data_IF_567834293199
#
_entry.id   IF_567834293199
#
_cell.length_a   1.000
_cell.length_b   1.000
_cell.length_c   1.000
_cell.angle_alpha   90.00
_cell.angle_beta   90.00
_cell.angle_gamma   90.00
#
_symmetry.space_group_name_H-M   'P 1'
#
loop_
_entity.id
_entity.type
_entity.pdbx_description
1 polymer ?
#
# COMPACT_ATOMS: atom_id res chain seq x y z
N UNK A 1 17.82 -17.14 -42.78
CA UNK A 1 16.73 -17.48 -41.73
C UNK A 1 17.29 -18.72 -40.68
N UNK A 2 18.40 -19.18 -40.58
CA UNK A 2 18.30 -19.60 -39.17
C UNK A 2 19.12 -19.05 -38.29
N UNK A 3 20.30 -18.11 -38.33
CA UNK A 3 21.21 -17.10 -37.69
C UNK A 3 20.26 -16.21 -37.67
N UNK A 4 19.45 -15.41 -37.67
CA UNK A 4 18.72 -14.38 -37.35
C UNK A 4 17.46 -15.29 -36.21
N UNK A 5 17.25 -16.29 -36.75
CA UNK A 5 16.69 -16.75 -35.33
C UNK A 5 17.30 -17.12 -33.87
N UNK A 6 18.69 -17.55 -34.07
CA UNK A 6 19.47 -18.04 -33.14
C UNK A 6 20.02 -16.72 -32.19
N UNK A 7 19.98 -15.80 -33.03
CA UNK A 7 20.56 -14.28 -32.15
C UNK A 7 19.11 -13.25 -31.61
N UNK A 8 17.88 -13.79 -32.25
CA UNK A 8 17.03 -13.12 -31.44
C UNK A 8 16.72 -13.93 -30.25
N UNK A 9 16.75 -15.31 -29.98
CA UNK A 9 16.62 -16.23 -29.26
C UNK A 9 17.56 -15.84 -27.88
N UNK A 10 18.93 -15.38 -28.42
CA UNK A 10 20.21 -15.26 -27.22
C UNK A 10 19.88 -13.75 -26.88
N UNK A 11 19.39 -12.54 -27.58
CA UNK A 11 18.76 -11.50 -26.91
C UNK A 11 17.40 -11.33 -26.20
N UNK A 12 16.56 -12.44 -26.54
CA UNK A 12 15.90 -12.85 -25.85
C UNK A 12 16.11 -13.41 -24.31
N UNK A 13 17.34 -13.92 -24.33
CA UNK A 13 17.70 -15.25 -23.13
C UNK A 13 18.59 -13.76 -22.44
N UNK A 14 19.49 -13.03 -22.90
CA UNK A 14 20.15 -12.27 -22.03
C UNK A 14 19.25 -10.87 -21.52
N UNK A 15 17.68 -10.48 -22.60
CA UNK A 15 16.97 -10.01 -21.67
C UNK A 15 16.42 -10.47 -20.40
N UNK A 16 16.23 -11.71 -20.40
CA UNK A 16 15.62 -12.55 -19.32
C UNK A 16 16.95 -12.55 -18.20
N UNK A 17 18.08 -12.53 -18.46
CA UNK A 17 19.02 -12.80 -17.56
C UNK A 17 19.43 -11.50 -17.08
N UNK A 18 19.20 -10.28 -17.18
CA UNK A 18 19.39 -8.51 -17.07
C UNK A 18 18.27 -7.80 -16.19
N UNK A 19 16.88 -8.92 -16.52
CA UNK A 19 15.98 -7.96 -15.30
C UNK A 19 16.01 -9.23 -14.05
N UNK A 20 16.59 -8.32 -12.86
CA UNK A 20 16.25 -9.08 -11.53
C UNK A 20 14.62 -9.68 -11.69
N UNK A 21 15.03 -11.06 -11.55
CA UNK A 21 13.53 -11.80 -11.90
C UNK A 21 12.27 -11.54 -10.94
N UNK A 22 12.46 -10.40 -10.01
CA UNK A 22 11.39 -10.60 -9.23
C UNK A 22 10.35 -9.20 -9.93
N UNK A 23 11.22 -8.16 -10.81
CA UNK A 23 10.14 -7.16 -11.53
C UNK A 23 9.37 -7.48 -12.94
N UNK A 24 9.54 -8.44 -13.34
CA UNK A 24 9.39 -9.32 -14.49
C UNK A 24 7.72 -10.11 -14.15
N UNK A 25 7.76 -10.64 -13.15
CA UNK A 25 7.15 -11.90 -12.46
C UNK A 25 6.14 -10.87 -12.00
N UNK A 26 6.13 -10.14 -11.25
CA UNK A 26 5.14 -8.56 -11.18
C UNK A 26 4.30 -8.19 -12.13
N UNK A 27 5.19 -7.91 -13.54
CA UNK A 27 4.53 -7.12 -14.35
C UNK A 27 3.62 -7.98 -15.49
N UNK A 28 3.51 -9.57 -15.27
CA UNK A 28 3.05 -10.63 -15.50
C UNK A 28 2.05 -11.11 -14.77
N UNK A 29 1.87 -10.28 -13.51
CA UNK A 29 0.85 -11.34 -12.88
C UNK A 29 1.33 -12.41 -11.84
N UNK A 30 2.21 -13.34 -11.97
CA UNK A 30 2.74 -14.19 -11.37
C UNK A 30 2.76 -13.66 -9.79
N UNK A 31 2.88 -14.34 -8.74
CA UNK A 31 2.74 -13.74 -7.38
C UNK A 31 3.42 -12.92 -6.89
N UNK A 32 3.75 -12.52 -5.72
CA UNK A 32 4.78 -11.61 -5.19
C UNK A 32 5.87 -12.71 -5.07
N UNK A 33 7.20 -12.13 -5.41
CA UNK A 33 8.78 -13.07 -5.51
C UNK A 33 8.75 -13.59 -4.38
N UNK A 34 9.13 -14.65 -4.07
CA UNK A 34 9.31 -15.50 -3.05
C UNK A 34 11.15 -14.90 -2.48
N UNK A 35 10.77 -13.53 -1.19
CA UNK A 35 12.02 -13.67 -0.95
C UNK A 35 12.57 -13.74 0.26
N UNK A 36 11.81 -15.19 0.67
CA UNK A 36 12.80 -16.31 1.78
C UNK A 36 13.78 -16.39 1.96
N UNK A 37 14.62 -16.56 0.82
CA UNK A 37 15.91 -17.11 0.75
C UNK A 37 16.50 -15.94 0.49
N UNK A 38 16.61 -15.29 0.76
CA UNK A 38 17.67 -13.80 0.61
C UNK A 38 18.10 -13.66 1.95
N UNK A 39 19.42 -13.75 1.97
CA UNK A 39 20.58 -13.14 3.05
C UNK A 39 20.03 -12.23 3.72
N UNK A 40 19.60 -12.07 5.04
CA UNK A 40 20.03 -11.21 6.15
C UNK A 40 21.58 -10.45 5.84
N UNK A 41 21.41 -8.65 5.70
CA UNK A 41 22.23 -8.28 5.80
C UNK A 41 22.51 -7.25 7.11
N UNK A 42 21.34 -7.39 7.48
CA UNK A 42 21.27 -6.26 9.08
C UNK A 42 19.78 -6.07 9.71
N UNK A 43 20.00 -6.02 10.88
CA UNK A 43 18.20 -5.59 11.64
C UNK A 43 17.91 -3.83 11.54
N UNK A 44 16.36 -3.88 11.60
CA UNK A 44 16.38 -2.44 12.04
C UNK A 44 16.04 -2.35 13.09
N UNK A 45 16.06 -1.40 13.59
CA UNK A 45 15.92 -1.11 15.35
C UNK A 45 14.39 -0.42 14.95
N UNK A 46 13.64 -0.84 15.79
CA UNK A 46 12.41 0.18 16.24
C UNK A 46 12.45 1.43 16.15
N UNK A 47 13.58 2.12 16.43
CA UNK A 47 13.45 3.77 16.78
C UNK A 47 14.62 4.16 15.48
N UNK A 48 14.85 3.22 15.20
CA UNK A 48 15.62 4.23 13.26
C UNK A 48 14.66 4.50 12.67
N UNK A 49 15.34 5.68 11.54
CA UNK A 49 13.96 6.28 10.60
C UNK A 49 13.14 4.98 9.45
N UNK A 50 14.25 3.93 9.46
CA UNK A 50 13.53 2.72 8.98
C UNK A 50 12.32 2.22 9.84
N UNK A 51 12.85 1.67 10.92
CA UNK A 51 11.61 1.35 12.12
C UNK A 51 10.09 2.06 12.34
N UNK A 52 10.83 3.00 12.55
CA UNK A 52 9.70 4.36 12.36
C UNK A 52 8.98 4.49 11.06
N UNK A 53 9.48 4.46 9.99
CA UNK A 53 8.54 4.70 8.83
C UNK A 53 7.64 2.97 8.77
N UNK A 54 7.88 2.04 8.77
CA UNK A 54 7.85 0.56 8.99
C UNK A 54 6.80 0.60 9.64
N UNK A 55 6.62 1.03 11.53
CA UNK A 55 5.65 1.14 12.23
C UNK A 55 4.39 2.16 11.63
N UNK A 56 4.58 2.97 10.95
CA UNK A 56 3.76 4.18 10.49
C UNK A 56 3.08 3.46 9.58
N UNK A 57 3.90 2.80 8.55
CA UNK A 57 3.43 2.01 7.35
C UNK A 57 2.02 0.86 7.79
N UNK A 58 2.65 0.01 8.80
CA UNK A 58 1.66 -0.88 9.41
C UNK A 58 0.60 0.00 10.23
N UNK A 59 0.50 0.98 10.79
CA UNK A 59 -0.79 1.88 11.14
C UNK A 59 -1.46 2.11 9.91
N UNK A 60 -1.31 2.34 8.98
CA UNK A 60 -2.50 2.69 7.82
C UNK A 60 -3.01 1.70 7.54
N UNK A 61 -2.84 0.47 7.64
CA UNK A 61 -3.37 -0.64 7.39
C UNK A 61 -4.46 -1.08 8.13
N UNK A 62 -5.18 -0.35 9.17
CA UNK A 62 -6.44 -0.64 10.07
C UNK A 62 -6.68 0.84 10.28
N UNK A 63 -7.77 1.32 10.36
CA UNK A 63 -8.77 2.38 11.02
C UNK A 63 -8.54 2.60 12.53
N UNK A 64 -9.41 1.22 13.08
CA UNK A 64 -9.86 0.81 15.05
C UNK A 64 -9.74 -1.03 15.09
N UNK A 65 -8.69 -0.92 14.60
CA UNK A 65 -8.82 -3.08 14.39
C UNK A 65 -7.05 -3.53 14.78
N UNK A 66 -6.57 -4.11 15.60
CA UNK A 66 -5.63 -5.34 15.85
C UNK A 66 -5.44 -5.93 14.67
N UNK A 67 -7.35 -6.20 14.23
CA UNK A 67 -7.13 -6.97 13.14
C UNK A 67 -6.96 -6.85 11.68
N UNK A 68 -5.49 -7.08 10.61
CA UNK A 68 -4.91 -6.04 9.73
C UNK A 68 -5.85 -6.90 8.68
N UNK A 69 -6.17 -6.17 7.73
CA UNK A 69 -5.84 -7.32 6.31
C UNK A 69 -4.54 -8.41 6.06
N UNK A 70 -5.21 -8.69 5.49
CA UNK A 70 -4.01 -10.38 4.70
C UNK A 70 -4.04 -10.40 3.41
N UNK A 71 -2.77 -10.05 2.49
CA UNK A 71 -2.59 -9.56 1.50
C UNK A 71 -1.43 -10.68 0.68
N UNK A 72 -1.51 -11.19 -0.23
CA UNK A 72 0.05 -11.34 -1.49
C UNK A 72 0.00 -10.60 -2.25
N UNK A 73 -0.79 -9.57 -2.64
CA UNK A 73 -0.42 -8.89 -4.04
C UNK A 73 -1.20 -7.64 -3.88
N UNK A 74 -0.35 -6.73 -4.59
CA UNK A 74 -1.52 -5.48 -4.98
C UNK A 74 -2.89 -5.49 -4.98
N UNK A 75 -3.14 -6.36 -5.96
CA UNK A 75 -4.89 -6.71 -6.37
C UNK A 75 -5.70 -6.86 -5.28
N UNK A 76 -4.89 -7.42 -4.14
CA UNK A 76 -5.82 -8.11 -2.72
C UNK A 76 -6.00 -6.93 -2.04
N UNK A 77 -4.91 -6.31 -2.39
CA UNK A 77 -4.27 -4.57 -0.94
C UNK A 77 -5.60 -3.84 -1.64
N UNK A 78 -5.62 -3.56 -2.55
CA UNK A 78 -6.72 -2.44 -3.23
C UNK A 78 -7.61 -2.66 -2.71
N UNK A 79 -8.14 -3.83 -2.70
CA UNK A 79 -9.40 -3.50 -2.38
C UNK A 79 -9.70 -3.70 -0.65
N UNK A 80 -8.66 -4.78 0.15
CA UNK A 80 -8.85 -4.78 1.38
C UNK A 80 -8.50 -3.43 2.04
N UNK A 81 -7.56 -2.77 1.98
CA UNK A 81 -6.90 -1.44 2.27
C UNK A 81 -7.20 -0.13 1.96
N UNK A 82 -8.83 -0.46 1.19
CA UNK A 82 -8.79 1.29 0.66
C UNK A 82 -9.36 2.09 1.54
N UNK A 83 -10.41 1.71 2.31
CA UNK A 83 -10.77 2.00 3.44
C UNK A 83 -9.77 2.58 4.52
N UNK A 84 -9.07 1.90 5.08
CA UNK A 84 -7.90 2.30 6.27
C UNK A 84 -6.82 2.93 5.59
N UNK A 85 -6.21 3.27 4.12
CA UNK A 85 -5.79 4.44 3.17
C UNK A 85 -6.39 5.07 3.44
N UNK A 86 -7.86 5.54 2.97
CA UNK A 86 -8.71 6.54 2.69
C UNK A 86 -9.20 7.69 4.31
N UNK A 87 -8.78 6.55 5.07
CA UNK A 87 -9.00 6.84 6.19
C UNK A 87 -7.63 7.77 6.95
N UNK A 88 -6.44 6.90 6.61
CA UNK A 88 -5.59 7.80 7.05
C UNK A 88 -4.97 8.96 5.97
N UNK A 89 -5.14 8.85 4.99
CA UNK A 89 -4.92 10.21 4.05
C UNK A 89 -5.72 11.29 4.92
N UNK A 90 -7.11 10.71 5.21
CA UNK A 90 -7.76 12.34 5.31
C UNK A 90 -7.66 12.61 6.81
N UNK A 91 -7.15 11.66 7.71
CA UNK A 91 -6.56 12.09 9.38
C UNK A 91 -5.44 12.93 8.74
N UNK A 92 -4.12 12.40 8.27
CA UNK A 92 -2.98 13.20 8.57
C UNK A 92 -2.98 14.01 7.43
N UNK A 93 -3.73 14.36 6.59
CA UNK A 93 -3.43 15.89 5.55
C UNK A 93 -5.31 16.26 5.90
N UNK A 94 -6.01 16.09 6.59
CA UNK A 94 -7.00 16.77 6.84
C UNK A 94 -7.17 18.36 6.41
N UNK A 95 -6.64 19.29 6.11
CA UNK A 95 -6.68 20.49 5.22
C UNK A 95 -6.38 20.27 4.30
N UNK A 96 -5.73 19.53 3.60
CA UNK A 96 -5.52 19.20 2.07
C UNK A 96 -7.18 19.17 1.64
N UNK A 97 -7.74 18.16 2.06
CA UNK A 97 -8.97 17.21 1.58
C UNK A 97 -10.22 18.31 2.24
N UNK A 98 -10.35 19.06 3.18
CA UNK A 98 -11.34 19.82 3.28
C UNK A 98 -11.27 21.35 3.03
N UNK A 99 -10.48 21.83 2.93
CA UNK A 99 -9.65 23.51 2.33
C UNK A 99 -9.87 23.92 1.16
N UNK A 100 -9.91 23.33 -0.27
CA UNK A 100 -9.95 23.31 -1.73
C UNK A 100 -11.62 23.58 -1.85
N UNK A 101 -12.31 24.68 -1.79
CA UNK A 101 -13.32 25.07 -2.12
C UNK A 101 -13.63 25.07 -3.49
N UNK A 102 -13.09 25.04 -4.72
CA UNK A 102 -13.28 24.99 -5.38
C UNK A 102 -13.74 23.19 -6.25
N UNK A 103 -12.64 22.39 -5.89
CA UNK A 103 -13.06 21.05 -5.37
C UNK A 103 -14.15 20.72 -4.66
N UNK A 104 -14.74 20.95 -4.09
CA UNK A 104 -15.45 20.83 -3.30
C UNK A 104 -17.11 21.48 -4.38
N UNK A 105 -16.82 22.77 -4.55
CA UNK A 105 -18.02 23.02 -5.15
C UNK A 105 -18.25 22.29 -6.63
N UNK A 106 -17.14 21.80 -7.18
CA UNK A 106 -17.26 21.12 -8.40
C UNK A 106 -17.89 19.81 -8.08
N UNK A 107 -17.81 19.30 -7.30
CA UNK A 107 -18.08 17.74 -6.56
C UNK A 107 -19.86 18.17 -6.25
N UNK A 108 -19.88 19.27 -5.43
CA UNK A 108 -21.63 19.64 -4.98
C UNK A 108 -22.31 19.64 -6.11
N UNK A 109 -21.50 20.89 -7.57
CA UNK A 109 -22.34 20.55 -8.46
C UNK A 109 -22.72 19.12 -9.36
N UNK A 110 -22.12 18.43 -9.40
CA UNK A 110 -22.43 17.25 -9.84
C UNK A 110 -23.02 16.35 -8.72
N UNK A 111 -23.03 16.38 -7.54
CA UNK A 111 -24.32 15.99 -6.47
C UNK A 111 -25.06 16.52 -6.22
N UNK A 112 -25.92 17.30 -6.63
CA UNK A 112 -26.46 18.44 -5.69
C UNK A 112 -27.86 18.39 -4.39
N UNK A 113 -27.66 16.70 -4.25
CA UNK A 113 -28.36 16.16 -3.23
C UNK A 113 -27.47 16.19 -1.81
N UNK A 114 -25.92 16.53 -2.01
CA UNK A 114 -25.36 15.84 -0.95
C UNK A 114 -24.75 17.46 -0.54
N UNK A 115 -24.20 17.23 1.21
CA UNK A 115 -23.48 18.42 1.34
C UNK A 115 -22.05 17.68 1.01
N UNK A 116 -20.86 18.19 1.04
CA UNK A 116 -19.43 17.67 0.55
C UNK A 116 -18.12 18.43 1.48
N UNK A 117 -18.23 18.28 2.45
CA UNK A 117 -16.97 19.12 3.02
C UNK A 117 -15.60 18.34 3.28
N UNK A 118 -15.31 17.19 2.59
CA UNK A 118 -14.04 16.62 2.39
C UNK A 118 -14.35 16.02 1.35
N UNK A 119 -13.28 15.70 0.59
CA UNK A 119 -13.12 15.09 -0.58
C UNK A 119 -11.67 15.01 -1.20
N UNK A 120 -11.36 13.42 -1.34
CA UNK A 120 -9.80 12.76 -1.75
C UNK A 120 -10.25 12.49 -2.90
N UNK A 121 -9.43 13.16 -3.72
CA UNK A 121 -9.67 13.22 -5.58
C UNK A 121 -9.02 11.36 -5.66
N UNK A 122 -9.40 10.97 -6.94
CA UNK A 122 -9.04 9.17 -6.71
C UNK A 122 -7.82 9.09 -7.19
N UNK A 123 -7.41 10.08 -7.86
CA UNK A 123 -5.61 10.06 -8.20
C UNK A 123 -4.32 10.86 -7.07
N UNK A 124 -5.41 10.92 -6.06
CA UNK A 124 -4.34 11.33 -5.05
C UNK A 124 -4.34 9.85 -3.90
N UNK A 125 -5.35 9.33 -4.24
CA UNK A 125 -5.28 7.75 -3.66
C UNK A 125 -5.21 6.62 -4.43
N UNK A 126 -4.85 6.78 -5.88
CA UNK A 126 -3.96 5.74 -6.87
C UNK A 126 -2.74 6.27 -6.52
N UNK A 127 -2.64 7.44 -6.35
CA UNK A 127 -0.58 7.67 -5.74
C UNK A 127 -0.51 7.05 -4.25
N UNK A 128 -0.99 7.31 -3.70
CA UNK A 128 -1.21 6.59 -2.05
C UNK A 128 -0.59 4.76 -1.91
N UNK A 129 -1.60 4.22 -2.97
CA UNK A 129 -2.08 2.70 -3.23
C UNK A 129 -0.50 2.56 -4.10
N UNK A 130 0.02 2.93 -4.97
CA UNK A 130 1.13 3.07 -5.72
C UNK A 130 2.45 3.09 -4.56
N UNK A 131 2.09 4.13 -3.70
CA UNK A 131 3.50 4.47 -3.22
C UNK A 131 3.50 3.10 -1.95
N UNK A 132 2.97 2.89 -1.78
CA UNK A 132 2.47 1.74 -0.50
C UNK A 132 2.43 0.56 -0.97
N UNK A 133 1.69 -0.13 -1.92
CA UNK A 133 1.67 -1.05 -2.22
C UNK A 133 2.28 -1.89 -3.46
N UNK A 134 3.11 -0.80 -4.52
CA UNK A 134 3.70 -1.23 -5.45
C UNK A 134 2.88 -1.74 -6.69
N UNK A 135 3.24 -1.77 -7.81
CA UNK A 135 2.68 -2.43 -8.54
C UNK A 135 1.88 -1.24 -9.90
N UNK A 136 2.01 -1.90 -11.17
CA UNK A 136 1.04 -1.07 -12.08
C UNK A 136 -0.09 -2.08 -12.25
N UNK A 137 -0.88 -2.19 -10.95
CA UNK A 137 -2.26 -2.68 -11.60
C UNK A 137 -3.83 -1.73 -11.41
N UNK A 138 -4.14 -1.57 -12.41
CA UNK A 138 -5.59 -0.63 -12.53
C UNK A 138 -6.51 -0.69 -11.60
N UNK A 139 -6.45 0.49 -11.01
CA UNK A 139 -7.09 0.66 -9.65
C UNK A 139 -8.77 0.85 -10.10
N UNK A 140 -9.26 -0.29 -9.75
CA UNK A 140 -11.38 -0.27 -9.67
C UNK A 140 -11.73 0.60 -8.66
N UNK A 141 -12.00 1.85 -8.93
CA UNK A 141 -12.57 2.84 -7.71
C UNK A 141 -14.25 2.44 -7.62
N UNK A 142 -14.44 1.84 -6.82
CA UNK A 142 -15.98 1.91 -5.95
C UNK A 142 -15.78 2.13 -4.52
N UNK A 143 -16.92 2.21 -3.96
CA UNK A 143 -18.03 2.89 -2.81
C UNK A 143 -17.19 1.20 -1.51
N UNK A 144 -16.63 2.19 -0.52
CA UNK A 144 -16.29 0.94 1.00
C UNK A 144 -17.21 1.13 1.57
N UNK A 145 -17.43 0.53 2.75
CA UNK A 145 -17.50 0.89 3.62
C UNK A 145 -17.76 2.29 4.77
N UNK A 146 -16.70 3.17 4.77
CA UNK A 146 -15.98 4.05 5.04
C UNK A 146 -15.98 5.29 4.39
N UNK A 147 -16.34 4.95 3.19
CA UNK A 147 -16.44 6.10 1.76
C UNK A 147 -16.92 5.56 0.48
N UNK A 148 -17.52 6.64 0.26
CA UNK A 148 -18.34 6.72 -1.03
C UNK A 148 -17.38 7.07 -2.41
N UNK A 149 -17.35 6.39 -3.41
CA UNK A 149 -16.85 6.58 -4.17
C UNK A 149 -17.83 7.50 -5.55
N UNK A 150 -17.58 8.91 -5.75
CA UNK A 150 -17.97 9.64 -7.02
C UNK A 150 -17.63 9.64 -8.59
N UNK A 151 -18.11 8.89 -8.82
CA UNK A 151 -17.43 8.89 -10.30
C UNK A 151 -18.10 10.24 -10.87
N UNK A 152 -18.49 11.40 -10.88
CA UNK A 152 -18.84 12.71 -12.02
C UNK A 152 -17.53 13.29 -11.31
N UNK A 153 -17.45 13.39 -10.08
CA UNK A 153 -16.19 14.20 -9.40
C UNK A 153 -14.89 13.01 -9.33
N UNK A 154 -15.11 11.97 -10.01
CA UNK A 154 -13.19 10.80 -9.78
C UNK A 154 -13.22 11.06 -8.38
N UNK A 155 -13.84 11.34 -7.30
CA UNK A 155 -12.84 11.52 -5.86
C UNK A 155 -13.75 10.44 -4.58
N UNK A 156 -13.64 10.54 -3.80
CA UNK A 156 -14.47 9.73 -2.62
C UNK A 156 -14.50 10.84 -1.57
N UNK A 157 -15.94 10.49 -1.23
CA UNK A 157 -16.15 11.46 -0.02
C UNK A 157 -16.21 10.58 1.66
N UNK A 158 -16.07 10.93 2.40
CA UNK A 158 -16.62 10.19 3.87
C UNK A 158 -17.65 10.02 4.47
N UNK A 159 -18.32 8.82 4.83
CA UNK A 159 -19.63 8.50 5.22
C UNK A 159 -19.20 8.92 6.83
N UNK A 160 -18.04 8.98 7.39
CA UNK A 160 -17.99 9.04 8.89
C UNK A 160 -16.67 9.91 9.48
N UNK A 161 -16.64 10.61 9.99
CA UNK A 161 -15.56 11.24 10.68
C UNK A 161 -14.00 10.13 10.94
N UNK A 162 -13.20 10.62 10.10
CA UNK A 162 -12.06 9.95 10.26
C UNK A 162 -11.60 9.89 11.30
N UNK A 163 -10.94 8.66 11.46
CA UNK A 163 -10.65 8.34 13.30
C UNK A 163 -8.55 8.18 12.78
N UNK A 164 -8.02 8.43 14.20
CA UNK A 164 -6.73 7.95 14.62
C UNK A 164 -6.91 6.44 15.04
N UNK A 165 -5.13 5.99 14.81
CA UNK A 165 -5.02 4.83 14.99
C UNK A 165 -5.38 4.71 16.74
N UNK A 166 -5.65 3.21 17.13
CA UNK A 166 -6.42 3.23 18.00
C UNK A 166 -5.96 1.62 18.52
N UNK A 167 -4.33 1.85 18.12
CA UNK A 167 -3.56 0.25 18.57
C UNK A 167 -2.26 0.81 18.41
N UNK A 168 -1.61 -0.20 19.30
CA UNK A 168 -0.28 0.30 19.47
C UNK A 168 0.48 -0.86 18.25
N UNK A 169 1.28 -0.73 17.78
CA UNK A 169 2.84 -1.59 16.59
C UNK A 169 3.83 -1.74 17.34
N UNK A 170 3.74 -2.91 17.81
CA UNK A 170 5.39 -3.44 18.29
C UNK A 170 6.02 -4.26 17.20
N UNK A 171 7.39 -3.82 16.77
CA UNK A 171 8.14 -4.52 15.59
C UNK A 171 8.85 -5.08 17.10
N UNK A 172 8.09 -6.87 16.81
CA UNK A 172 8.86 -8.17 17.79
C UNK A 172 10.16 -8.41 16.92
N UNK A 173 10.67 -8.11 15.44
CA UNK A 173 11.41 -8.52 14.84
C UNK A 173 11.71 -7.73 13.09
N UNK A 174 12.96 -6.88 12.62
CA UNK A 174 12.82 -6.82 11.15
C UNK A 174 14.19 -6.95 11.26
N UNK A 175 14.14 -7.67 9.94
CA UNK A 175 15.20 -7.99 9.48
C UNK A 175 15.58 -7.48 7.94
N UNK A 176 17.04 -6.89 8.03
CA UNK A 176 16.74 -6.28 6.13
C UNK A 176 17.67 -7.06 5.32
N UNK A 177 17.08 -7.41 4.53
CA UNK A 177 17.80 -7.74 2.98
C UNK A 177 18.16 -6.91 2.28
N UNK A 178 18.86 -7.20 0.77
CA UNK A 178 19.35 -6.61 0.07
C UNK A 178 18.55 -5.44 -0.70
N UNK A 179 17.33 -6.35 -1.07
CA UNK A 179 15.79 -6.28 -1.54
C UNK A 179 14.51 -5.61 -0.40
N UNK A 180 14.90 -6.53 0.25
CA UNK A 180 13.45 -6.23 1.44
C UNK A 180 13.53 -5.99 2.58
N UNK A 181 12.21 -5.52 3.52
CA UNK A 181 12.50 -5.88 4.86
C UNK A 181 11.55 -6.92 5.34
N UNK A 182 12.30 -8.07 6.12
CA UNK A 182 11.12 -9.14 6.64
C UNK A 182 11.01 -8.96 8.02
N UNK A 183 9.66 -8.33 8.44
CA UNK A 183 9.03 -7.63 9.40
C UNK A 183 7.79 -8.60 10.23
N UNK A 184 8.73 -9.04 11.30
CA UNK A 184 7.02 -9.33 12.49
C UNK A 184 7.31 -8.69 13.42
N UNK A 185 5.73 -8.25 13.21
CA UNK A 185 5.33 -7.42 14.34
C UNK A 185 3.90 -8.05 15.15
N UNK A 186 3.79 -7.13 15.82
CA UNK A 186 1.97 -7.21 17.01
C UNK A 186 1.35 -6.13 16.91
N UNK A 187 0.44 -5.90 16.56
CA UNK A 187 -0.49 -4.89 16.09
C UNK A 187 -1.46 -4.99 18.21
N UNK A 188 -1.71 -4.26 18.99
CA UNK A 188 -2.41 -4.57 20.51
C UNK A 188 -2.91 -2.98 20.62
N UNK A 189 -4.02 -3.10 21.61
CA UNK A 189 -5.16 -2.07 21.96
C UNK A 189 -5.25 -2.20 23.58
N UNK A 190 -4.47 -3.00 24.60
CA UNK A 190 -4.59 -3.35 25.46
C UNK A 190 -5.77 -4.55 26.18
N UNK A 191 -6.42 -4.77 25.22
CA UNK A 191 -7.45 -5.93 25.25
C UNK A 191 -6.83 -7.28 24.41
N UNK A 192 -6.88 -6.63 23.20
CA UNK A 192 -6.33 -7.59 22.08
C UNK A 192 -5.26 -7.40 21.58
N UNK A 193 -4.04 -9.03 21.14
CA UNK A 193 -3.29 -8.78 20.68
C UNK A 193 -3.41 -9.75 19.40
N UNK A 194 -2.43 -9.08 18.00
CA UNK A 194 -2.48 -10.06 17.30
C UNK A 194 -1.05 -10.06 16.37
N UNK A 195 -0.45 -10.66 16.16
CA UNK A 195 1.23 -11.30 15.45
C UNK A 195 0.76 -11.07 14.08
N UNK A 196 1.99 -10.56 13.39
CA UNK A 196 1.78 -10.81 11.99
C UNK A 196 3.09 -10.65 11.53
N UNK A 197 3.02 -10.89 10.14
CA UNK A 197 4.49 -10.75 9.32
C UNK A 197 4.44 -10.26 7.87
N UNK A 198 4.89 -8.85 7.72
CA UNK A 198 5.08 -8.65 6.57
C UNK A 198 6.51 -8.21 5.63
N UNK A 199 6.54 -8.38 4.80
CA UNK A 199 7.44 -8.58 3.18
C UNK A 199 7.63 -7.31 3.13
N UNK A 200 8.26 -6.13 3.11
CA UNK A 200 8.33 -4.88 2.50
C UNK A 200 9.59 -4.65 1.80
N UNK A 201 9.56 -4.42 0.43
CA UNK A 201 10.43 -4.19 -0.67
C UNK A 201 10.72 -2.67 -0.42
N UNK A 202 11.71 -2.73 -0.64
CA UNK A 202 12.94 -1.42 -0.76
C UNK A 202 12.96 -0.93 -2.06
N UNK A 203 12.43 0.35 -2.56
CA UNK A 203 13.01 1.03 -3.76
C UNK A 203 14.21 1.40 -3.87
N UNK A 204 14.83 1.85 -5.27
CA UNK A 204 16.44 2.45 -5.49
C UNK A 204 16.04 3.78 -5.09
N UNK A 205 14.86 4.61 -4.96
CA UNK A 205 14.78 5.92 -4.24
C UNK A 205 14.20 5.93 -2.98
N UNK A 206 14.72 4.50 -2.29
CA UNK A 206 14.87 4.89 -0.78
C UNK A 206 13.27 4.67 -0.43
N UNK A 207 12.39 4.52 -1.19
CA UNK A 207 10.65 4.62 -0.60
C UNK A 207 10.75 2.83 -0.43
N UNK A 208 9.80 2.42 0.48
CA UNK A 208 9.06 1.28 0.40
C UNK A 208 7.58 0.81 0.49
N UNK A 209 7.39 -0.13 0.27
CA UNK A 209 6.13 -0.92 -0.09
C UNK A 209 5.70 -2.15 0.01
N UNK A 210 4.56 -2.57 0.53
CA UNK A 210 3.83 -4.27 1.27
C UNK A 210 4.24 -5.06 0.04
N UNK A 211 4.69 -5.94 0.09
CA UNK A 211 4.48 -6.83 -1.37
C UNK A 211 3.86 -8.02 -0.58
N UNK A 212 3.87 -7.94 0.80
CA UNK A 212 2.38 -9.34 1.75
C UNK A 212 2.79 -8.47 3.19
N UNK A 213 0.90 -9.08 3.73
CA UNK A 213 1.08 -9.01 5.40
C UNK A 213 0.06 -10.45 5.79
N UNK A 214 0.36 -11.10 6.48
CA UNK A 214 -0.06 -12.44 6.89
C UNK A 214 0.11 -12.34 8.13
N UNK A 215 -0.85 -13.11 9.02
CA UNK A 215 -1.19 -13.49 10.17
C UNK A 215 0.03 -14.48 10.55
N UNK A 216 0.61 -14.66 11.72
CA UNK A 216 1.28 -15.38 12.81
C UNK A 216 0.33 -16.12 13.31
#
# INVERSE_FOLDING_TARGET
MKRTILIALLLAAVLLTSCRSGELGRLLGFGAPDYSGEPVTGTVEPDSDAGLEITEMIKMLSVDSVKLPEFTSMKESVNLCRDSLLNYMLYTDFAKYSGDPALLEDAEKAYPDMTISQLIPASDFESMMYRYFGGNVKISHVSGRMFRYLPKASAYVPLATPRGDRFDVILDKAEETENTYLVEFTCANGEKSLSYRAVIIKRDDGTMYFSSVKRK
#
